data_IF_328685753048
#
_entry.id   IF_328685753048
#
_cell.length_a   1.000
_cell.length_b   1.000
_cell.length_c   1.000
_cell.angle_alpha   90.00
_cell.angle_beta   90.00
_cell.angle_gamma   90.00
#
_symmetry.space_group_name_H-M   'P 1'
#
loop_
_entity.id
_entity.type
_entity.pdbx_description
1 polymer ?
#
# COMPACT_ATOMS: atom_id res chain seq x y z
N UNK A 1 -23.47 93.77 44.40
CA UNK A 1 -24.90 93.23 45.14
C UNK A 1 -24.73 91.77 45.43
N UNK A 2 -25.40 91.48 46.76
CA UNK A 2 -25.92 89.91 47.22
C UNK A 2 -24.66 88.95 46.57
N UNK A 3 -23.75 88.44 47.76
CA UNK A 3 -23.95 87.52 48.60
C UNK A 3 -24.65 86.08 48.58
N UNK A 4 -23.63 85.15 48.72
CA UNK A 4 -23.72 83.62 49.44
C UNK A 4 -25.24 82.74 49.11
N UNK A 5 -24.68 81.08 48.42
CA UNK A 5 -24.14 80.14 49.58
C UNK A 5 -23.56 79.10 48.62
N UNK A 6 -22.29 78.26 48.93
CA UNK A 6 -22.71 77.04 50.14
C UNK A 6 -23.80 75.66 49.46
N UNK A 7 -23.02 74.41 49.01
CA UNK A 7 -21.63 73.93 49.77
C UNK A 7 -21.78 72.23 49.03
N UNK A 8 -20.53 71.71 48.90
CA UNK A 8 -19.84 70.29 49.69
C UNK A 8 -20.46 69.67 49.11
N UNK A 9 -19.55 68.59 48.46
CA UNK A 9 -19.91 66.90 49.06
C UNK A 9 -18.60 66.11 48.41
N UNK A 10 -17.23 66.07 48.67
CA UNK A 10 -16.72 65.23 49.38
C UNK A 10 -16.15 64.10 48.25
N UNK A 11 -14.53 64.08 47.67
CA UNK A 11 -13.81 63.53 48.09
C UNK A 11 -13.38 62.36 48.52
N UNK A 12 -13.02 61.02 47.83
CA UNK A 12 -12.66 59.97 48.61
C UNK A 12 -11.29 59.76 47.14
N UNK A 13 -10.54 60.23 46.97
CA UNK A 13 -9.05 60.04 47.13
C UNK A 13 -8.70 58.42 47.02
N UNK A 14 -7.88 58.47 45.67
CA UNK A 14 -7.43 57.26 45.05
C UNK A 14 -6.03 57.82 44.17
N UNK A 15 -5.23 58.09 45.15
CA UNK A 15 -3.75 58.11 44.42
C UNK A 15 -2.83 57.17 44.08
N UNK A 16 -2.58 57.34 42.86
CA UNK A 16 -1.77 55.81 42.47
C UNK A 16 -0.90 56.57 41.96
N UNK A 17 0.05 57.32 41.87
CA UNK A 17 1.73 57.99 41.81
C UNK A 17 2.19 57.22 40.46
N UNK A 18 1.93 58.28 39.11
CA UNK A 18 2.52 58.31 38.31
C UNK A 18 4.23 58.62 38.20
N UNK A 19 4.59 57.43 38.32
CA UNK A 19 6.27 57.16 38.15
C UNK A 19 6.09 57.35 36.57
N UNK A 20 7.30 58.78 36.34
CA UNK A 20 7.90 59.46 34.65
C UNK A 20 9.04 58.16 34.34
N UNK A 21 8.96 57.45 33.78
CA UNK A 21 10.52 56.80 33.56
C UNK A 21 10.64 55.49 33.56
N UNK A 22 11.22 55.00 32.49
CA UNK A 22 11.59 53.21 32.49
C UNK A 22 10.33 52.19 31.98
N UNK A 23 9.11 53.03 31.75
CA UNK A 23 8.74 51.76 31.20
C UNK A 23 9.76 51.52 29.59
N UNK A 24 10.78 49.75 29.91
CA UNK A 24 10.96 49.46 28.99
C UNK A 24 9.90 48.93 28.09
N UNK A 25 9.78 49.72 26.76
CA UNK A 25 9.21 49.16 25.59
C UNK A 25 9.21 47.44 25.26
N UNK A 26 7.92 46.73 25.54
CA UNK A 26 7.81 45.49 24.44
C UNK A 26 8.85 45.36 23.84
N UNK A 27 10.05 45.02 23.40
CA UNK A 27 10.55 44.55 22.72
C UNK A 27 10.19 43.27 21.61
N UNK A 28 9.09 44.44 20.71
CA UNK A 28 8.25 43.63 19.40
C UNK A 28 9.16 42.48 19.08
N UNK A 29 8.86 41.56 19.65
CA UNK A 29 9.64 40.28 19.14
C UNK A 29 9.22 40.21 17.52
N UNK A 30 10.37 40.38 16.96
CA UNK A 30 10.18 39.96 15.12
C UNK A 30 10.68 38.69 14.86
N UNK A 31 9.59 37.88 14.73
CA UNK A 31 10.29 36.86 13.49
C UNK A 31 9.83 36.84 12.53
N UNK A 32 11.13 36.01 11.83
CA UNK A 32 11.16 35.95 10.28
C UNK A 32 11.50 34.85 10.13
N UNK A 33 10.54 34.26 9.46
CA UNK A 33 10.39 32.79 8.47
C UNK A 33 10.70 33.01 7.43
N UNK A 34 11.70 32.27 6.35
CA UNK A 34 11.85 31.63 5.07
C UNK A 34 11.12 29.96 4.92
N UNK A 35 10.46 30.22 4.16
CA UNK A 35 9.78 28.97 3.57
C UNK A 35 10.86 28.07 1.81
N UNK A 36 11.06 27.34 1.84
CA UNK A 36 11.62 26.55 0.54
C UNK A 36 11.16 25.27 0.79
N UNK A 37 10.26 25.17 -0.54
CA UNK A 37 10.14 23.98 -1.35
C UNK A 37 11.33 22.78 -1.90
N UNK A 38 11.24 21.54 -1.29
CA UNK A 38 12.24 20.37 -2.04
C UNK A 38 11.07 19.15 -2.72
N UNK A 39 11.35 19.36 -3.76
CA UNK A 39 10.55 18.17 -5.21
C UNK A 39 11.84 16.95 -4.98
N UNK A 40 10.99 15.86 -4.95
CA UNK A 40 12.01 14.29 -5.47
C UNK A 40 10.76 13.45 -6.09
N UNK A 41 11.68 12.76 -6.71
CA UNK A 41 10.32 11.51 -7.32
C UNK A 41 11.05 10.09 -7.32
N UNK A 42 10.16 9.36 -7.07
CA UNK A 42 10.41 7.82 -6.88
C UNK A 42 10.16 6.98 -7.95
N UNK A 43 10.46 5.98 -8.68
CA UNK A 43 10.50 5.60 -9.87
C UNK A 43 9.34 4.01 -9.20
N UNK A 44 8.47 3.76 -10.14
CA UNK A 44 7.64 2.58 -9.65
C UNK A 44 8.91 1.30 -9.80
N UNK A 45 8.76 0.39 -8.81
CA UNK A 45 9.31 -0.94 -8.77
C UNK A 45 8.49 -2.15 -8.58
N UNK A 46 9.04 -2.73 -9.08
CA UNK A 46 8.39 -3.95 -8.81
C UNK A 46 8.96 -5.22 -9.05
N UNK A 47 9.02 -6.70 -8.34
CA UNK A 47 9.79 -7.52 -8.10
C UNK A 47 8.94 -8.55 -8.25
N UNK A 48 9.19 -10.06 -8.89
CA UNK A 48 8.17 -11.18 -8.68
C UNK A 48 8.97 -12.18 -8.88
N UNK A 49 8.94 -13.15 -7.90
CA UNK A 49 9.29 -14.39 -7.18
C UNK A 49 8.20 -15.43 -7.06
N UNK A 50 8.68 -16.53 -7.25
CA UNK A 50 7.82 -17.69 -7.04
C UNK A 50 8.22 -18.78 -5.41
N UNK A 51 7.68 -19.42 -4.66
CA UNK A 51 8.03 -20.13 -3.77
C UNK A 51 9.13 -21.59 -4.09
N UNK A 52 8.73 -21.78 -5.44
CA UNK A 52 9.22 -23.09 -5.98
C UNK A 52 9.55 -22.77 -7.07
N UNK A 53 10.65 -23.65 -7.96
CA UNK A 53 10.62 -23.54 -9.04
C UNK A 53 9.93 -24.37 -10.21
N UNK A 54 9.67 -25.74 -8.90
CA UNK A 54 8.62 -27.31 -9.83
C UNK A 54 8.00 -27.09 -8.63
N UNK A 55 6.56 -27.38 -9.08
CA UNK A 55 5.43 -28.52 -8.51
C UNK A 55 5.50 -29.53 -8.86
N UNK A 56 5.03 -30.88 -8.77
CA UNK A 56 4.49 -32.36 -8.81
C UNK A 56 3.69 -32.48 -8.01
N UNK A 57 2.76 -33.27 -9.02
CA UNK A 57 1.57 -33.49 -8.83
C UNK A 57 1.76 -35.62 -7.99
N UNK A 58 0.40 -35.58 -7.41
CA UNK A 58 0.91 -36.66 -6.71
C UNK A 58 0.17 -37.72 -8.07
N UNK A 59 0.36 -39.03 -7.84
CA UNK A 59 0.51 -40.45 -8.97
C UNK A 59 -1.49 -40.28 -8.48
N UNK A 60 -1.69 -40.95 -9.75
CA UNK A 60 -3.28 -40.74 -10.05
C UNK A 60 -3.84 -41.97 -9.79
N UNK A 61 -4.71 -42.03 -9.67
CA UNK A 61 -5.71 -43.70 -9.76
C UNK A 61 -6.21 -43.78 -11.16
N UNK A 62 -5.77 -44.77 -11.47
CA UNK A 62 -6.50 -45.09 -12.78
C UNK A 62 -8.35 -44.51 -12.61
N UNK A 63 -8.51 -43.81 -13.86
CA UNK A 63 -9.75 -43.17 -14.15
C UNK A 63 -10.03 -41.78 -13.44
N UNK A 64 -9.44 -41.46 -12.57
CA UNK A 64 -9.29 -39.63 -12.40
C UNK A 64 -9.30 -38.97 -13.43
N UNK A 65 -10.56 -37.85 -12.96
CA UNK A 65 -10.44 -37.38 -14.33
C UNK A 65 -10.29 -35.87 -14.02
N UNK A 66 -10.00 -35.43 -12.63
CA UNK A 66 -10.03 -33.71 -12.11
C UNK A 66 -9.06 -34.01 -11.08
N UNK A 67 -8.66 -33.13 -10.81
CA UNK A 67 -7.71 -32.88 -9.52
C UNK A 67 -7.39 -31.58 -9.31
N UNK A 68 -7.21 -31.02 -8.00
CA UNK A 68 -7.31 -29.46 -7.89
C UNK A 68 -6.00 -29.82 -6.44
N UNK A 69 -4.46 -28.98 -6.62
CA UNK A 69 -4.00 -28.78 -5.88
C UNK A 69 -4.02 -27.18 -5.56
N UNK A 70 -4.94 -27.10 -4.63
CA UNK A 70 -4.75 -26.34 -3.92
C UNK A 70 -3.54 -25.50 -3.34
N UNK A 71 -3.71 -24.39 -3.11
CA UNK A 71 -2.21 -23.50 -2.92
C UNK A 71 -0.57 -23.93 -3.18
N UNK A 72 -0.61 -24.76 -4.69
CA UNK A 72 -0.08 -25.42 -4.85
C UNK A 72 1.67 -24.73 -5.08
N UNK A 73 1.80 -23.13 -5.62
CA UNK A 73 2.77 -22.42 -5.05
C UNK A 73 2.12 -21.25 -4.95
N UNK A 74 3.16 -20.28 -4.14
CA UNK A 74 2.84 -18.85 -3.55
C UNK A 74 3.98 -18.02 -4.53
N UNK A 75 3.01 -16.95 -5.25
CA UNK A 75 4.06 -15.95 -5.81
C UNK A 75 4.42 -14.36 -4.78
N UNK A 76 5.28 -14.32 -4.56
CA UNK A 76 6.07 -13.12 -4.20
C UNK A 76 5.76 -11.54 -5.26
N UNK A 77 5.47 -10.77 -4.80
CA UNK A 77 5.37 -9.19 -5.58
C UNK A 77 5.92 -8.42 -4.45
N UNK A 78 7.13 -8.11 -4.89
CA UNK A 78 7.29 -6.84 -4.28
C UNK A 78 7.40 -5.56 -4.79
N UNK A 79 6.67 -4.51 -4.50
CA UNK A 79 6.82 -3.36 -5.22
C UNK A 79 6.12 -2.22 -4.45
N UNK A 80 6.28 -1.11 -4.68
CA UNK A 80 5.71 0.42 -4.02
C UNK A 80 4.78 0.73 -5.20
N UNK A 81 4.50 0.65 -5.97
CA UNK A 81 2.99 0.61 -6.60
C UNK A 81 1.96 -0.49 -6.95
N UNK A 82 1.08 -0.16 -7.58
CA UNK A 82 0.21 -0.95 -8.12
C UNK A 82 0.60 -1.98 -9.06
N UNK A 83 -0.26 -3.11 -9.24
CA UNK A 83 0.16 -4.21 -10.26
C UNK A 83 -0.69 -4.76 -10.70
N UNK A 84 -0.79 -5.52 -11.81
CA UNK A 84 -1.53 -6.76 -12.36
C UNK A 84 -0.76 -7.85 -12.48
N UNK A 85 -0.95 -9.49 -12.59
CA UNK A 85 -0.22 -10.75 -12.60
C UNK A 85 -1.34 -11.24 -13.42
N UNK A 86 -0.66 -11.72 -14.74
CA UNK A 86 -0.93 -12.59 -15.68
C UNK A 86 0.31 -13.82 -15.84
N UNK A 87 -0.32 -14.98 -16.64
CA UNK A 87 0.27 -16.10 -16.96
C UNK A 87 0.17 -16.49 -18.28
N UNK A 88 1.13 -17.18 -18.77
CA UNK A 88 0.98 -18.09 -19.91
C UNK A 88 1.64 -19.44 -19.71
N UNK A 89 0.96 -20.43 -20.20
CA UNK A 89 1.54 -21.51 -20.28
C UNK A 89 2.39 -22.32 -21.88
N UNK A 90 3.55 -22.93 -21.34
CA UNK A 90 4.39 -23.50 -22.39
C UNK A 90 4.78 -24.91 -22.07
N UNK A 91 4.65 -25.76 -23.27
CA UNK A 91 4.70 -27.89 -22.95
C UNK A 91 4.00 -27.95 -24.52
N UNK A 92 4.03 -29.14 -23.83
CA UNK A 92 3.19 -30.01 -25.07
C UNK A 92 2.07 -29.78 -25.24
N UNK A 93 1.09 -29.57 -26.38
CA UNK A 93 0.16 -28.83 -26.37
C UNK A 93 -1.78 -29.72 -25.83
N UNK A 94 -1.20 -31.23 -25.69
CA UNK A 94 -2.12 -31.95 -24.63
C UNK A 94 -2.01 -31.57 -23.01
N UNK A 95 -1.36 -31.59 -22.69
CA UNK A 95 -0.51 -31.29 -21.62
C UNK A 95 -0.91 -30.04 -20.99
N UNK A 96 -1.18 -29.02 -21.93
CA UNK A 96 -1.46 -27.65 -21.18
C UNK A 96 -2.64 -27.34 -21.50
N UNK A 97 -3.07 -28.16 -22.75
CA UNK A 97 -5.18 -28.15 -22.89
C UNK A 97 -5.49 -28.94 -21.47
N UNK A 98 -4.95 -29.59 -20.73
CA UNK A 98 -5.65 -29.95 -19.19
C UNK A 98 -4.96 -29.42 -18.05
N UNK A 99 -3.96 -28.71 -18.28
CA UNK A 99 -4.01 -27.34 -16.84
C UNK A 99 -4.07 -25.74 -16.75
N UNK A 100 -5.48 -26.07 -15.93
CA UNK A 100 -5.41 -24.72 -15.29
C UNK A 100 -5.01 -23.77 -14.03
N UNK A 101 -4.17 -22.87 -14.35
CA UNK A 101 -3.93 -22.24 -13.70
C UNK A 101 -4.72 -20.79 -12.86
N UNK A 102 -4.76 -21.01 -11.20
CA UNK A 102 -6.00 -20.28 -10.53
C UNK A 102 -5.02 -19.57 -9.51
N UNK A 103 -5.18 -17.99 -10.25
CA UNK A 103 -4.43 -16.74 -9.26
C UNK A 103 -5.41 -16.46 -8.13
N UNK A 104 -5.57 -16.73 -6.79
CA UNK A 104 -6.24 -16.09 -5.85
C UNK A 104 -6.32 -14.86 -6.13
N UNK A 105 -5.40 -13.67 -6.76
CA UNK A 105 -5.42 -12.52 -7.28
C UNK A 105 -4.64 -12.50 -8.27
N UNK A 106 -5.44 -10.76 -9.12
CA UNK A 106 -4.33 -11.19 -10.36
C UNK A 106 -4.24 -9.23 -10.41
N UNK A 107 -4.44 -8.53 -9.62
CA UNK A 107 -4.03 -7.03 -8.91
C UNK A 107 -4.38 -6.72 -7.34
N UNK A 108 -2.75 -5.70 -7.15
CA UNK A 108 -3.01 -5.18 -5.83
C UNK A 108 -1.87 -4.03 -5.94
N UNK A 109 -1.66 -3.70 -4.70
CA UNK A 109 -0.83 -2.74 -4.52
C UNK A 109 0.08 -2.91 -3.53
N UNK A 110 1.62 -2.37 -3.28
CA UNK A 110 2.77 -2.54 -2.75
C UNK A 110 2.77 -4.02 -2.85
N UNK A 111 3.25 -4.57 -1.82
CA UNK A 111 3.79 -6.04 -1.32
C UNK A 111 2.67 -6.89 -1.61
N UNK A 112 2.98 -8.55 -1.82
CA UNK A 112 2.14 -9.17 -1.63
C UNK A 112 2.64 -11.06 -1.57
N UNK A 113 1.66 -11.51 -0.97
CA UNK A 113 1.80 -12.77 -1.15
C UNK A 113 0.47 -13.79 -2.04
N UNK A 114 0.52 -14.15 -3.22
CA UNK A 114 -0.03 -14.53 -3.59
C UNK A 114 -0.30 -15.98 -3.76
N UNK A 115 -1.20 -16.92 -3.73
CA UNK A 115 -1.02 -18.49 -3.89
C UNK A 115 -2.00 -18.56 -4.89
N UNK A 116 -1.07 -19.53 -5.61
CA UNK A 116 -1.77 -20.14 -6.83
C UNK A 116 -1.97 -21.65 -6.64
N UNK A 117 -3.30 -21.78 -7.26
CA UNK A 117 -3.74 -23.08 -7.46
C UNK A 117 -3.63 -23.69 -8.46
N UNK A 118 -3.53 -24.57 -9.45
CA UNK A 118 -3.65 -25.99 -10.21
C UNK A 118 -4.56 -26.78 -10.11
N UNK A 119 -5.56 -26.77 -11.76
CA UNK A 119 -6.20 -27.82 -12.16
C UNK A 119 -5.75 -28.50 -12.75
N UNK A 120 -5.81 -30.07 -13.03
CA UNK A 120 -6.00 -30.95 -13.64
C UNK A 120 -7.42 -30.95 -14.21
N UNK A 121 -8.13 -31.71 -15.58
CA UNK A 121 -9.36 -31.71 -15.72
C UNK A 121 -8.99 -32.61 -17.20
N UNK A 122 -9.56 -33.77 -17.23
CA UNK A 122 -10.08 -34.13 -18.61
C UNK A 122 -9.04 -35.44 -18.55
N UNK A 123 -8.07 -35.82 -17.00
CA UNK A 123 -7.11 -36.73 -17.45
C UNK A 123 -7.62 -38.12 -18.09
N UNK A 124 -8.91 -38.61 -17.71
CA UNK A 124 -8.96 -39.79 -17.68
C UNK A 124 -8.94 -40.07 -19.42
N UNK A 125 -8.92 -39.19 -19.96
CA UNK A 125 -9.19 -39.08 -21.77
C UNK A 125 -7.50 -38.75 -22.30
N UNK A 126 -6.83 -38.64 -21.50
CA UNK A 126 -5.42 -38.57 -21.47
C UNK A 126 -4.76 -39.82 -21.56
N UNK A 127 -3.48 -40.04 -22.42
CA UNK A 127 -2.76 -41.47 -22.57
C UNK A 127 -2.36 -41.45 -21.24
N UNK A 128 -1.90 -42.73 -20.90
CA UNK A 128 -0.77 -42.47 -19.76
C UNK A 128 0.74 -42.60 -20.33
N UNK A 129 1.47 -41.00 -19.56
CA UNK A 129 2.69 -40.86 -19.85
C UNK A 129 3.36 -39.75 -18.59
N UNK A 130 4.57 -39.39 -18.60
CA UNK A 130 4.65 -38.62 -17.92
C UNK A 130 4.60 -36.74 -18.44
N UNK A 131 3.94 -35.89 -17.93
CA UNK A 131 3.71 -34.54 -18.56
C UNK A 131 4.50 -33.50 -18.13
N UNK A 132 4.54 -32.37 -18.60
CA UNK A 132 5.32 -31.20 -18.03
C UNK A 132 4.94 -29.89 -18.70
N UNK A 133 4.49 -29.29 -17.74
CA UNK A 133 3.96 -27.42 -18.10
C UNK A 133 4.68 -26.64 -17.92
N UNK A 134 5.67 -25.58 -18.46
CA UNK A 134 6.00 -24.57 -17.65
C UNK A 134 5.46 -23.67 -17.75
N UNK A 135 5.27 -22.55 -16.32
CA UNK A 135 3.87 -21.55 -16.03
C UNK A 135 4.67 -20.17 -15.86
N UNK A 136 4.71 -19.30 -16.97
CA UNK A 136 5.62 -18.12 -16.94
C UNK A 136 4.54 -17.23 -16.28
N UNK A 137 4.83 -16.58 -15.21
CA UNK A 137 4.64 -15.82 -14.60
C UNK A 137 4.57 -13.91 -15.21
N UNK A 138 4.18 -13.26 -15.25
CA UNK A 138 4.14 -11.75 -15.63
C UNK A 138 3.41 -11.42 -14.70
N UNK A 139 4.54 -9.91 -13.68
CA UNK A 139 3.77 -9.00 -12.89
C UNK A 139 3.85 -7.52 -14.16
N UNK A 140 3.02 -6.73 -14.22
CA UNK A 140 3.18 -5.45 -14.20
C UNK A 140 2.67 -4.18 -13.81
N UNK A 141 3.94 -3.17 -13.21
CA UNK A 141 3.81 -2.18 -12.50
C UNK A 141 2.88 -1.25 -13.51
N UNK A 142 2.21 -0.59 -12.78
CA UNK A 142 0.88 0.69 -13.16
C UNK A 142 1.20 2.03 -12.09
#
# INVERSE_FOLDING_TARGET
>A
MRKILFGIAVFVLGVAFVVPGLAKKPILVSDATAKSEVFWSVPGYIELSVSAESFTFPEFDPGTDEYLAEDAVTLFVTSNTQWSLSYSLEGDEEAVAHLSVLLARASGSGNASVPVSYRLSGLRAMPPDDYSVTVIYTATAK
#
